data_IF_943347056057
#
_entry.id   IF_943347056057
#
_cell.length_a   1.000
_cell.length_b   1.000
_cell.length_c   1.000
_cell.angle_alpha   90.00
_cell.angle_beta   90.00
_cell.angle_gamma   90.00
#
_symmetry.space_group_name_H-M   'P 1'
#
loop_
_entity.id
_entity.type
_entity.pdbx_description
1 polymer ?
#
# COMPACT_ATOMS: atom_id res chain seq x y z
N UNK A 1 -36.27 32.89 -85.32
CA UNK A 1 -35.12 32.55 -85.60
C UNK A 1 -35.03 30.56 -84.77
N UNK A 2 -34.59 29.58 -85.66
CA UNK A 2 -34.70 29.10 -86.64
C UNK A 2 -32.49 28.31 -85.65
N UNK A 3 -33.34 26.98 -85.81
CA UNK A 3 -31.78 26.00 -85.01
C UNK A 3 -31.77 26.26 -83.76
N UNK A 4 -31.13 25.09 -82.91
CA UNK A 4 -30.98 23.39 -82.90
C UNK A 4 -29.60 23.02 -83.24
N UNK A 5 -28.99 22.11 -82.32
CA UNK A 5 -28.53 20.74 -82.10
C UNK A 5 -27.72 20.91 -80.33
N UNK A 6 -28.15 19.54 -79.96
CA UNK A 6 -28.00 18.39 -80.01
C UNK A 6 -26.32 17.72 -80.54
N UNK A 7 -25.57 16.86 -80.37
CA UNK A 7 -26.10 15.76 -79.28
C UNK A 7 -25.32 15.67 -77.85
N UNK A 8 -24.57 14.44 -76.72
CA UNK A 8 -25.21 13.40 -76.67
C UNK A 8 -25.02 13.09 -74.82
N UNK A 9 -25.27 12.17 -74.37
CA UNK A 9 -26.29 10.89 -74.31
C UNK A 9 -24.63 9.83 -73.74
N UNK A 10 -24.88 9.05 -73.21
CA UNK A 10 -24.60 7.83 -72.62
C UNK A 10 -25.12 6.73 -71.75
N UNK A 11 -25.45 5.87 -71.92
CA UNK A 11 -26.40 4.87 -71.07
C UNK A 11 -25.95 3.41 -70.67
N UNK A 12 -26.28 3.26 -69.28
CA UNK A 12 -26.91 1.87 -68.46
C UNK A 12 -25.90 0.99 -68.62
N UNK A 13 -26.27 -0.38 -68.01
CA UNK A 13 -27.16 -0.86 -67.23
C UNK A 13 -26.98 -1.12 -66.11
N UNK A 14 -27.94 -1.84 -65.15
CA UNK A 14 -28.63 -3.02 -64.99
C UNK A 14 -27.75 -4.41 -64.66
N UNK A 15 -28.25 -5.58 -63.58
CA UNK A 15 -29.33 -6.22 -63.18
C UNK A 15 -29.27 -6.12 -61.59
N UNK A 16 -30.49 -6.68 -60.73
CA UNK A 16 -31.50 -7.34 -60.58
C UNK A 16 -30.96 -8.85 -59.87
N UNK A 17 -32.50 -9.50 -59.39
CA UNK A 17 -32.75 -10.19 -58.57
C UNK A 17 -32.61 -10.07 -56.74
N UNK A 18 -33.83 -10.06 -56.07
CA UNK A 18 -34.05 -11.35 -55.63
C UNK A 18 -33.86 -11.54 -54.21
N UNK A 19 -34.42 -12.58 -53.04
CA UNK A 19 -36.24 -12.14 -53.18
C UNK A 19 -37.18 -12.07 -51.46
N UNK A 20 -37.87 -12.12 -51.19
CA UNK A 20 -38.94 -11.74 -50.19
C UNK A 20 -38.43 -12.51 -48.56
N UNK A 21 -39.34 -11.70 -47.83
CA UNK A 21 -39.92 -12.29 -46.44
C UNK A 21 -39.27 -12.83 -45.52
N UNK A 22 -40.06 -12.09 -44.29
CA UNK A 22 -40.62 -12.07 -43.05
C UNK A 22 -39.95 -12.39 -41.51
N UNK A 23 -40.26 -11.96 -40.42
CA UNK A 23 -40.38 -12.28 -39.42
C UNK A 23 -39.47 -12.34 -37.88
N UNK A 24 -39.82 -11.73 -37.01
CA UNK A 24 -39.39 -11.80 -35.84
C UNK A 24 -37.66 -12.10 -35.24
N UNK A 25 -37.73 -11.04 -34.54
CA UNK A 25 -35.85 -11.21 -33.42
C UNK A 25 -37.08 -10.86 -31.76
N UNK A 26 -37.22 -11.48 -31.22
CA UNK A 26 -37.11 -11.61 -29.67
C UNK A 26 -36.64 -11.00 -28.93
N UNK A 27 -36.45 -9.53 -28.48
CA UNK A 27 -35.74 -9.01 -27.07
C UNK A 27 -35.84 -10.40 -26.63
N UNK A 28 -34.77 -10.50 -25.96
CA UNK A 28 -34.74 -11.86 -24.88
C UNK A 28 -34.18 -11.16 -23.83
N UNK A 29 -35.36 -10.36 -22.87
CA UNK A 29 -34.44 -10.43 -21.47
C UNK A 29 -34.09 -11.45 -20.99
N UNK A 30 -32.68 -11.32 -20.65
CA UNK A 30 -31.33 -12.43 -19.53
C UNK A 30 -32.08 -11.80 -18.71
N UNK A 31 -33.35 -12.63 -17.85
CA UNK A 31 -33.19 -12.76 -16.55
C UNK A 31 -32.36 -13.67 -15.91
N UNK A 32 -31.21 -12.65 -15.24
CA UNK A 32 -30.51 -13.36 -14.50
C UNK A 32 -30.77 -14.41 -13.28
N UNK A 33 -30.96 -15.08 -13.22
CA UNK A 33 -31.14 -16.39 -12.80
C UNK A 33 -30.25 -16.76 -11.65
N UNK A 34 -30.01 -15.82 -10.29
CA UNK A 34 -29.24 -16.24 -9.06
C UNK A 34 -29.59 -17.61 -8.62
N UNK A 35 -28.65 -18.46 -8.93
CA UNK A 35 -29.42 -20.12 -8.10
C UNK A 35 -28.96 -19.58 -6.82
N UNK A 36 -29.74 -20.18 -5.69
CA UNK A 36 -30.06 -20.41 -4.57
C UNK A 36 -28.61 -20.89 -3.70
N UNK A 37 -27.80 -21.52 -4.52
CA UNK A 37 -26.37 -22.08 -3.49
C UNK A 37 -25.95 -20.92 -3.38
N UNK A 38 -25.10 -21.29 -2.35
CA UNK A 38 -24.45 -20.31 -1.15
C UNK A 38 -22.72 -20.25 -1.48
N UNK A 39 -22.75 -19.52 -2.53
CA UNK A 39 -21.22 -19.70 -2.76
C UNK A 39 -20.33 -18.25 -1.39
N UNK A 40 -19.37 -19.10 -1.23
CA UNK A 40 -18.42 -18.17 0.16
C UNK A 40 -16.94 -18.43 0.08
N UNK A 41 -16.60 -17.51 0.69
CA UNK A 41 -15.11 -17.49 1.23
C UNK A 41 -14.69 -18.33 2.17
N UNK A 42 -13.87 -19.14 2.13
CA UNK A 42 -13.33 -19.84 3.42
C UNK A 42 -11.77 -20.00 3.60
N UNK A 43 -11.81 -20.22 4.89
CA UNK A 43 -10.18 -19.66 5.28
C UNK A 43 -10.62 -18.38 5.49
N UNK A 44 -8.91 -17.69 5.53
CA UNK A 44 -8.65 -16.48 6.13
C UNK A 44 -8.72 -15.76 7.17
N UNK A 45 -8.95 -14.60 8.17
CA UNK A 45 -8.88 -14.00 8.97
C UNK A 45 -9.74 -12.32 8.81
N UNK A 46 -10.20 -11.91 10.29
CA UNK A 46 -10.93 -10.89 10.39
C UNK A 46 -9.21 -9.74 10.33
N UNK A 47 -8.40 -9.97 10.35
CA UNK A 47 -7.37 -8.80 10.74
C UNK A 47 -6.18 -9.59 10.05
N UNK A 48 -5.11 -8.78 9.51
CA UNK A 48 -3.59 -9.21 8.78
C UNK A 48 -2.82 -8.17 8.74
N UNK A 49 -1.64 -8.45 8.76
CA UNK A 49 -0.38 -7.56 8.38
C UNK A 49 -0.42 -7.13 7.06
N UNK A 50 -0.16 -6.12 6.67
CA UNK A 50 0.25 -5.88 5.13
C UNK A 50 1.31 -6.45 4.89
N UNK A 51 0.76 -7.33 3.36
CA UNK A 51 1.70 -7.76 2.92
C UNK A 51 1.37 -9.63 3.28
N UNK A 52 0.56 -10.01 4.14
CA UNK A 52 0.54 -11.16 4.81
C UNK A 52 -0.93 -11.96 3.52
N UNK A 53 -0.28 -13.55 3.12
CA UNK A 53 -0.75 -13.83 2.17
C UNK A 53 -2.73 -14.34 3.22
N UNK A 54 -3.28 -13.89 2.10
CA UNK A 54 -4.96 -14.22 2.38
C UNK A 54 -5.62 -15.44 2.82
N UNK A 55 -4.65 -16.33 1.89
CA UNK A 55 -5.17 -17.82 2.50
C UNK A 55 -6.52 -18.01 2.32
N UNK A 56 -7.30 -17.46 1.34
CA UNK A 56 -8.55 -17.48 0.92
C UNK A 56 -8.56 -18.30 -0.28
N UNK A 57 -10.15 -19.31 -0.34
CA UNK A 57 -10.91 -19.84 -1.15
C UNK A 57 -12.09 -20.16 -1.32
N UNK A 58 -12.70 -19.85 -2.63
CA UNK A 58 -14.53 -19.78 -2.60
C UNK A 58 -14.98 -21.46 -3.03
N UNK A 59 -15.84 -21.55 -1.63
CA UNK A 59 -16.37 -22.97 -1.82
C UNK A 59 -17.91 -22.65 -2.17
N UNK A 60 -18.73 -23.71 -2.43
CA UNK A 60 -19.85 -23.84 -2.06
C UNK A 60 -20.63 -24.45 -1.26
N UNK A 61 -19.63 -25.43 0.22
CA UNK A 61 -19.74 -26.08 0.95
C UNK A 61 -19.90 -27.63 0.56
N UNK A 62 -19.67 -27.82 -0.96
CA UNK A 62 -19.82 -29.33 -1.23
C UNK A 62 -18.67 -29.45 -1.90
N UNK A 63 -18.94 -30.04 -3.52
CA UNK A 63 -17.62 -30.43 -4.73
C UNK A 63 -18.03 -29.29 -5.40
N UNK A 64 -16.54 -28.43 -5.84
CA UNK A 64 -16.76 -27.65 -6.65
C UNK A 64 -17.26 -27.90 -7.99
N UNK A 65 -17.96 -27.48 -8.84
CA UNK A 65 -18.23 -27.68 -9.89
C UNK A 65 -17.53 -27.67 -11.25
N UNK A 66 -17.57 -28.70 -11.86
CA UNK A 66 -16.42 -28.77 -12.85
C UNK A 66 -16.32 -27.99 -14.31
N UNK A 67 -17.64 -27.78 -14.17
CA UNK A 67 -18.27 -26.58 -15.68
C UNK A 67 -18.19 -24.86 -14.99
N UNK A 68 -16.98 -25.02 -14.74
CA UNK A 68 -16.39 -23.38 -14.07
C UNK A 68 -15.40 -22.89 -15.28
N UNK A 69 -16.03 -21.96 -16.21
CA UNK A 69 -15.35 -21.28 -17.43
C UNK A 69 -14.25 -20.29 -16.74
N UNK A 70 -14.95 -19.16 -16.00
CA UNK A 70 -13.54 -18.42 -15.69
C UNK A 70 -14.14 -17.66 -14.11
N UNK A 71 -13.17 -17.15 -13.57
CA UNK A 71 -13.44 -16.23 -11.81
C UNK A 71 -12.64 -14.93 -12.44
N UNK A 72 -13.57 -13.93 -11.52
CA UNK A 72 -12.75 -12.82 -11.21
C UNK A 72 -13.05 -12.38 -9.74
N UNK A 73 -11.96 -12.54 -9.28
CA UNK A 73 -12.22 -11.57 -7.88
C UNK A 73 -11.60 -9.94 -7.67
N UNK A 74 -12.64 -9.42 -6.92
CA UNK A 74 -13.04 -7.80 -7.28
C UNK A 74 -12.86 -7.64 -5.86
N UNK A 75 -12.16 -6.16 -5.53
CA UNK A 75 -11.85 -5.94 -4.10
C UNK A 75 -12.24 -4.52 -3.92
N UNK A 76 -12.65 -3.54 -2.90
CA UNK A 76 -12.58 -2.35 -2.38
C UNK A 76 -12.12 -1.80 -1.02
N UNK A 77 -11.46 -0.55 -1.19
CA UNK A 77 -11.29 -0.27 0.49
C UNK A 77 -13.14 0.10 1.63
N UNK A 78 -12.75 0.26 2.15
CA UNK A 78 -13.67 1.28 3.60
C UNK A 78 -13.60 2.75 2.62
N UNK A 79 -12.68 3.03 1.80
CA UNK A 79 -13.27 4.65 1.45
C UNK A 79 -13.37 4.54 -0.12
N UNK A 80 -13.42 3.41 -0.69
CA UNK A 80 -13.79 3.29 -1.96
C UNK A 80 -15.57 2.46 -2.14
N UNK A 81 -15.85 3.45 -2.87
CA UNK A 81 -17.73 3.00 -3.30
C UNK A 81 -17.29 2.08 -4.13
N UNK A 82 -16.39 1.66 -5.59
CA UNK A 82 -16.19 0.77 -6.55
C UNK A 82 -14.87 -0.64 -6.03
N UNK A 83 -15.85 -1.85 -6.29
CA UNK A 83 -14.73 -2.71 -7.02
C UNK A 83 -13.97 -2.75 -8.05
N UNK A 84 -12.87 -3.13 -7.49
CA UNK A 84 -11.64 -3.27 -9.24
C UNK A 84 -11.39 -4.85 -8.70
N UNK A 85 -11.33 -5.47 -10.07
CA UNK A 85 -10.65 -6.71 -10.49
C UNK A 85 -9.04 -6.53 -9.95
N UNK A 86 -8.83 -7.62 -9.19
CA UNK A 86 -7.34 -8.11 -8.08
C UNK A 86 -7.03 -9.23 -8.65
N UNK A 87 -7.65 -10.24 -9.49
CA UNK A 87 -6.97 -11.64 -9.55
C UNK A 87 -8.40 -11.71 -10.51
N UNK A 88 -8.02 -12.98 -11.45
CA UNK A 88 -9.27 -12.95 -12.99
C UNK A 88 -8.22 -14.41 -13.13
N UNK A 89 -9.15 -15.67 -13.80
CA UNK A 89 -8.63 -16.43 -14.64
C UNK A 89 -9.15 -17.74 -14.61
N UNK A 90 -9.12 -19.05 -15.09
CA UNK A 90 -9.44 -20.16 -15.54
C UNK A 90 -9.48 -21.46 -14.46
N UNK A 91 -9.03 -21.13 -13.42
CA UNK A 91 -9.24 -22.32 -12.09
C UNK A 91 -10.26 -22.71 -11.54
N UNK A 92 -10.31 -24.42 -11.99
CA UNK A 92 -11.59 -24.91 -11.60
C UNK A 92 -11.55 -25.16 -10.19
N UNK A 93 -9.98 -25.10 -9.16
CA UNK A 93 -10.17 -25.01 -7.69
C UNK A 93 -10.31 -24.17 -7.07
N UNK A 94 -10.37 -22.85 -7.94
CA UNK A 94 -10.84 -21.70 -6.98
C UNK A 94 -9.79 -21.00 -5.81
N UNK A 95 -8.89 -21.45 -5.41
CA UNK A 95 -7.62 -20.98 -4.77
C UNK A 95 -6.84 -20.19 -5.05
N UNK A 96 -6.77 -19.16 -4.21
CA UNK A 96 -5.97 -17.89 -4.01
C UNK A 96 -4.94 -18.04 -3.24
N UNK A 97 -3.58 -19.07 -3.19
CA UNK A 97 -2.82 -19.39 -2.16
C UNK A 97 -1.68 -18.08 -2.21
N UNK A 98 -1.25 -17.65 -3.08
CA UNK A 98 -0.43 -16.38 -3.51
C UNK A 98 -1.17 -14.52 -3.53
N UNK A 99 -2.51 -14.84 -2.66
CA UNK A 99 -3.77 -13.59 -2.92
C UNK A 99 -3.03 -12.89 -1.75
N UNK A 100 -2.25 -11.48 -1.56
CA UNK A 100 -1.92 -10.81 -0.36
C UNK A 100 -2.71 -9.84 -0.12
N UNK A 101 -2.85 -9.57 1.38
CA UNK A 101 -3.44 -8.30 2.04
C UNK A 101 -2.47 -6.91 1.53
N UNK A 102 -2.43 -6.52 0.16
CA UNK A 102 -1.81 -5.49 -0.28
C UNK A 102 -2.65 -4.16 -0.24
N UNK A 103 -3.68 -3.64 0.36
CA UNK A 103 -4.40 -2.41 1.22
C UNK A 103 -4.51 -2.73 2.45
N UNK A 104 -4.08 -1.09 2.74
CA UNK A 104 -4.60 -0.98 4.26
C UNK A 104 -5.97 -0.59 4.91
N UNK A 105 -6.05 -0.38 6.01
CA UNK A 105 -7.41 -0.40 6.34
C UNK A 105 -8.50 -1.53 6.50
N UNK A 106 -9.70 -0.87 6.28
CA UNK A 106 -10.82 -1.99 5.98
C UNK A 106 -11.28 -2.45 4.68
N UNK A 107 -11.46 -3.67 4.23
CA UNK A 107 -11.10 -4.54 2.91
C UNK A 107 -11.89 -4.82 2.62
N UNK A 108 -12.78 -5.21 1.02
CA UNK A 108 -14.14 -5.90 1.14
C UNK A 108 -13.75 -6.64 -0.26
N UNK A 109 -13.77 -7.98 -0.08
CA UNK A 109 -13.52 -8.70 -1.91
C UNK A 109 -14.98 -9.09 -1.49
N UNK A 110 -15.10 -9.85 -2.94
CA UNK A 110 -16.28 -10.71 -3.31
C UNK A 110 -15.73 -11.15 -4.64
N UNK A 111 -16.30 -12.48 -4.84
CA UNK A 111 -15.30 -13.17 -6.16
C UNK A 111 -16.95 -13.19 -7.36
N UNK A 112 -16.91 -13.45 -8.22
CA UNK A 112 -17.62 -13.96 -9.62
C UNK A 112 -17.03 -14.45 -10.01
N UNK A 113 -18.12 -15.84 -10.86
CA UNK A 113 -17.78 -17.25 -10.80
C UNK A 113 -18.41 -16.75 -12.26
N UNK A 114 -17.99 -17.57 -13.33
CA UNK A 114 -18.67 -17.85 -15.26
C UNK A 114 -18.79 -19.28 -14.93
N UNK A 115 -19.66 -19.63 -15.28
CA UNK A 115 -20.10 -20.63 -15.85
C UNK A 115 -19.94 -21.29 -17.28
N UNK A 116 -19.85 -22.53 -17.69
CA UNK A 116 -19.76 -22.70 -19.58
C UNK A 116 -21.05 -22.83 -19.87
N UNK A 117 -22.14 -22.86 -19.18
CA UNK A 117 -23.35 -22.79 -19.66
C UNK A 117 -24.26 -21.64 -19.43
N UNK A 118 -23.30 -20.23 -19.11
CA UNK A 118 -23.73 -18.68 -19.16
C UNK A 118 -24.11 -18.77 -17.90
N UNK A 119 -24.16 -19.03 -16.55
CA UNK A 119 -24.53 -18.84 -15.28
C UNK A 119 -23.28 -18.30 -14.45
N UNK A 120 -23.56 -16.99 -14.14
CA UNK A 120 -22.82 -16.23 -13.40
C UNK A 120 -23.40 -16.21 -12.11
N UNK A 121 -22.05 -17.15 -11.32
CA UNK A 121 -22.62 -17.03 -9.73
C UNK A 121 -22.09 -15.87 -8.73
N UNK A 122 -21.82 -15.08 -7.62
CA UNK A 122 -21.60 -14.47 -7.20
C UNK A 122 -21.38 -14.63 -6.09
N UNK A 123 -20.04 -14.87 -4.94
CA UNK A 123 -20.03 -15.31 -3.44
C UNK A 123 -20.79 -13.83 -2.76
N UNK A 124 -20.81 -14.64 -1.26
CA UNK A 124 -20.89 -13.40 -0.25
C UNK A 124 -20.00 -12.66 -0.55
N UNK A 125 -19.67 -11.41 0.14
CA UNK A 125 -18.63 -10.50 0.84
C UNK A 125 -17.73 -10.71 1.38
N UNK A 126 -16.78 -11.31 1.48
CA UNK A 126 -15.52 -11.09 2.73
C UNK A 126 -14.72 -10.29 3.24
N UNK A 127 -15.12 -9.06 4.08
CA UNK A 127 -14.43 -8.79 5.11
C UNK A 127 -13.74 -8.57 6.16
N UNK A 128 -12.43 -7.57 5.88
CA UNK A 128 -11.45 -7.95 6.54
C UNK A 128 -10.89 -6.21 7.38
N UNK A 129 -9.82 -6.41 8.39
CA UNK A 129 -9.02 -5.34 8.20
C UNK A 129 -7.51 -5.91 7.93
N UNK A 130 -6.75 -5.04 7.46
CA UNK A 130 -5.57 -5.33 7.36
C UNK A 130 -4.53 -3.66 7.94
N UNK A 131 -3.44 -3.78 8.69
CA UNK A 131 -2.60 -2.79 9.67
C UNK A 131 -1.45 -2.75 8.93
N UNK A 132 -0.56 -2.19 9.05
CA UNK A 132 0.92 -1.80 8.80
C UNK A 132 1.75 -3.14 9.82
N UNK A 133 2.91 -3.51 9.25
CA UNK A 133 3.68 -4.37 10.09
C UNK A 133 4.02 -3.31 11.59
N UNK A 134 4.08 -4.21 12.55
CA UNK A 134 4.46 -3.68 13.59
C UNK A 134 5.71 -3.31 14.25
N UNK A 135 6.15 -1.92 14.60
CA UNK A 135 7.32 -1.83 14.68
C UNK A 135 8.19 -2.61 15.62
N UNK A 136 7.73 -3.45 16.48
CA UNK A 136 8.48 -4.60 17.24
C UNK A 136 9.21 -5.30 15.82
N UNK A 137 8.55 -5.70 14.86
CA UNK A 137 8.92 -6.76 13.95
C UNK A 137 9.92 -6.22 12.98
N UNK A 138 9.69 -4.90 12.46
CA UNK A 138 10.34 -3.92 11.71
C UNK A 138 12.24 -3.56 12.29
N UNK A 139 12.01 -3.13 13.44
CA UNK A 139 13.03 -3.18 14.35
C UNK A 139 13.79 -4.64 14.97
N UNK A 140 13.42 -5.46 14.43
CA UNK A 140 14.08 -7.05 14.72
C UNK A 140 14.52 -7.13 12.97
N UNK A 141 14.55 -6.63 12.01
CA UNK A 141 14.60 -7.22 10.71
C UNK A 141 16.34 -6.57 10.38
N UNK A 142 17.22 -7.74 9.90
CA UNK A 142 18.27 -7.23 9.88
C UNK A 142 18.97 -5.99 8.97
N UNK A 143 17.92 -5.85 8.13
CA UNK A 143 18.21 -4.37 7.43
C UNK A 143 17.75 -3.55 7.84
N UNK A 144 16.51 -3.58 8.54
CA UNK A 144 16.28 -2.05 9.54
C UNK A 144 17.37 -1.66 10.78
N UNK A 145 18.10 -2.58 11.51
CA UNK A 145 18.94 -2.96 11.91
C UNK A 145 20.33 -1.71 11.50
N UNK A 146 20.37 -2.44 10.59
CA UNK A 146 21.89 -1.89 9.51
C UNK A 146 21.68 -0.35 9.57
N UNK A 147 20.44 0.36 8.69
CA UNK A 147 20.38 1.60 8.79
C UNK A 147 20.21 1.92 10.03
N UNK A 148 19.27 1.40 11.05
CA UNK A 148 19.14 2.21 12.09
C UNK A 148 20.89 2.63 12.30
N UNK A 149 21.67 1.63 12.45
CA UNK A 149 23.41 1.40 12.83
C UNK A 149 24.58 2.71 11.88
N UNK A 150 23.77 2.98 10.90
CA UNK A 150 24.25 3.78 9.95
C UNK A 150 24.18 4.98 10.12
N UNK A 151 22.78 5.59 10.51
CA UNK A 151 22.20 6.86 10.69
C UNK A 151 23.25 7.09 12.05
N UNK A 152 23.44 6.24 12.99
CA UNK A 152 24.03 6.84 14.59
C UNK A 152 25.38 6.72 13.87
N UNK A 153 25.46 6.15 12.92
CA UNK A 153 27.44 6.22 12.97
C UNK A 153 27.14 7.87 12.50
N UNK A 154 26.99 8.02 11.25
CA UNK A 154 26.61 9.38 10.22
C UNK A 154 26.31 10.63 11.70
N UNK A 155 25.60 10.05 12.55
CA UNK A 155 25.64 11.54 13.93
C UNK A 155 26.20 11.58 14.71
N UNK A 156 27.62 10.87 14.85
CA UNK A 156 28.30 10.78 15.49
C UNK A 156 29.65 11.58 14.35
N UNK A 157 29.68 11.23 13.10
CA UNK A 157 30.30 11.90 12.12
C UNK A 157 30.31 12.82 11.93
N UNK A 158 28.81 13.49 12.28
CA UNK A 158 28.75 14.79 12.18
C UNK A 158 28.96 15.46 12.79
N UNK A 159 28.81 15.05 14.24
CA UNK A 159 29.33 15.83 15.56
C UNK A 159 30.77 15.66 15.21
N UNK A 160 31.98 15.21 14.69
CA UNK A 160 33.23 15.22 14.60
C UNK A 160 33.88 16.10 13.68
N UNK A 161 32.97 16.22 12.62
CA UNK A 161 32.81 17.61 11.81
C UNK A 161 32.42 18.91 12.40
N UNK A 162 31.94 19.03 13.17
CA UNK A 162 31.33 20.22 14.29
C UNK A 162 29.84 20.62 14.19
N UNK A 163 29.07 19.39 13.46
CA UNK A 163 27.61 19.72 13.14
C UNK A 163 26.80 19.19 13.64
N UNK A 164 26.42 19.78 14.48
CA UNK A 164 25.05 18.79 15.03
C UNK A 164 23.98 18.19 13.98
N UNK A 165 23.68 17.46 13.76
CA UNK A 165 22.58 17.05 12.73
C UNK A 165 21.92 15.64 12.80
N UNK A 166 20.81 15.32 12.54
CA UNK A 166 19.90 14.40 12.42
C UNK A 166 19.99 13.58 10.84
N UNK A 167 19.60 12.61 10.96
CA UNK A 167 20.14 11.31 10.07
C UNK A 167 19.06 10.09 10.61
N UNK A 168 18.10 9.78 9.33
CA UNK A 168 17.49 8.93 9.24
C UNK A 168 16.57 8.60 7.98
N UNK A 169 15.74 7.65 8.15
CA UNK A 169 15.00 6.90 7.08
C UNK A 169 13.47 6.62 7.22
N UNK A 170 12.75 6.91 5.80
CA UNK A 170 11.55 5.85 5.64
C UNK A 170 11.73 4.88 5.73
N UNK A 171 11.08 3.98 6.08
CA UNK A 171 10.68 2.10 5.97
C UNK A 171 9.38 2.52 4.80
N UNK A 172 10.16 2.24 3.38
CA UNK A 172 8.49 2.17 2.86
C UNK A 172 8.63 0.13 2.40
N UNK A 173 7.04 0.11 2.20
CA UNK A 173 6.75 -1.40 2.05
C UNK A 173 5.75 -1.49 0.68
N UNK A 174 6.52 -2.08 -0.18
CA UNK A 174 5.57 -2.83 -1.41
C UNK A 174 5.10 -4.12 -1.83
N UNK A 175 3.49 -3.60 -2.14
CA UNK A 175 2.45 -4.97 -1.97
C UNK A 175 2.27 -4.83 -3.71
N UNK A 176 1.61 -5.96 -4.02
CA UNK A 176 1.17 -5.80 -4.81
C UNK A 176 -0.04 -7.48 -4.92
N UNK A 177 -1.14 -7.67 -4.98
CA UNK A 177 -1.75 -8.46 -5.09
C UNK A 177 -1.64 -10.06 -5.41
N UNK A 178 -0.49 -10.35 -6.32
CA UNK A 178 0.17 -11.50 -6.78
C UNK A 178 1.12 -11.76 -6.28
N UNK A 179 1.93 -11.15 -4.88
CA UNK A 179 3.51 -11.19 -4.73
C UNK A 179 3.71 -11.02 -3.87
N UNK A 180 4.73 -11.51 -2.86
CA UNK A 180 5.35 -11.33 -2.18
C UNK A 180 5.99 -10.08 -1.57
N UNK A 181 5.97 -8.93 -0.19
CA UNK A 181 5.67 -8.00 -0.19
C UNK A 181 7.79 -7.73 -0.28
N UNK A 182 8.20 -6.73 -0.90
CA UNK A 182 9.21 -5.93 -0.76
C UNK A 182 9.39 -4.32 -0.34
N UNK A 183 10.44 -4.30 0.71
CA UNK A 183 11.05 -3.08 1.54
C UNK A 183 11.87 -2.45 1.28
N UNK A 184 12.29 -1.41 0.93
CA UNK A 184 13.14 -0.12 0.47
C UNK A 184 12.93 0.90 1.48
N UNK A 185 14.43 2.04 1.68
CA UNK A 185 14.71 2.41 2.59
C UNK A 185 14.69 3.55 2.10
N UNK A 186 14.65 4.83 2.18
CA UNK A 186 14.86 6.24 2.00
C UNK A 186 15.33 7.24 2.76
N UNK A 187 16.50 7.28 2.76
CA UNK A 187 17.27 8.36 3.29
C UNK A 187 16.80 9.47 3.55
N UNK A 188 16.92 10.16 4.90
CA UNK A 188 16.83 11.65 5.05
C UNK A 188 17.92 12.19 5.78
N UNK A 189 18.39 13.36 6.00
CA UNK A 189 19.10 14.10 6.75
C UNK A 189 18.34 15.54 7.65
N UNK A 190 18.37 15.83 8.57
CA UNK A 190 17.98 17.29 9.00
C UNK A 190 18.71 18.33 9.09
N UNK A 191 18.56 19.61 8.54
CA UNK A 191 19.49 20.71 8.72
C UNK A 191 20.60 20.59 9.71
N UNK A 192 21.53 21.10 9.08
CA UNK A 192 23.23 20.84 10.05
C UNK A 192 22.63 22.00 10.81
N UNK A 193 23.47 22.24 12.08
CA UNK A 193 22.87 23.30 13.09
C UNK A 193 24.73 22.97 13.97
N UNK A 194 24.94 24.52 14.14
CA UNK A 194 26.20 24.54 14.86
C UNK A 194 25.50 25.69 16.23
N UNK A 195 24.58 25.00 16.34
CA UNK A 195 23.44 25.75 17.89
C UNK A 195 24.15 25.01 19.21
N UNK A 196 24.37 25.41 19.81
CA UNK A 196 24.53 25.03 21.52
C UNK A 196 23.71 25.65 22.47
N UNK A 197 22.53 26.44 21.87
CA UNK A 197 21.86 27.25 23.04
C UNK A 197 21.08 25.67 24.06
N UNK A 198 20.45 26.28 25.15
CA UNK A 198 19.84 25.30 26.05
C UNK A 198 18.79 24.48 25.35
N UNK A 199 18.33 23.70 25.06
CA UNK A 199 16.75 23.27 24.01
C UNK A 199 17.09 23.56 22.87
N UNK A 200 18.30 24.00 22.08
CA UNK A 200 18.45 23.82 20.42
C UNK A 200 17.81 22.45 19.85
N UNK A 201 17.00 22.52 19.42
CA UNK A 201 15.83 21.62 18.16
C UNK A 201 16.56 21.38 17.39
N UNK A 202 17.07 20.11 16.56
CA UNK A 202 17.53 19.95 15.25
C UNK A 202 16.31 19.87 14.59
N UNK A 203 15.93 19.44 13.05
CA UNK A 203 14.78 19.05 12.63
C UNK A 203 15.66 18.22 11.33
N UNK A 204 15.00 17.14 11.51
CA UNK A 204 14.37 16.07 10.08
C UNK A 204 13.12 16.09 9.58
N UNK A 205 13.28 16.15 8.23
CA UNK A 205 11.76 16.31 7.42
C UNK A 205 11.99 14.76 6.68
N UNK A 206 10.88 13.99 6.91
CA UNK A 206 10.50 12.60 5.52
C UNK A 206 9.91 13.00 5.13
N UNK A 207 9.90 12.22 3.73
CA UNK A 207 9.08 12.00 2.18
C UNK A 207 8.30 10.99 2.63
N UNK A 208 6.95 11.53 3.18
CA UNK A 208 6.02 10.23 3.63
C UNK A 208 4.91 10.10 2.31
N UNK A 209 5.16 9.39 1.74
CA UNK A 209 4.82 9.02 0.37
C UNK A 209 4.34 7.59 0.52
N UNK A 210 2.62 7.59 -0.34
CA UNK A 210 1.57 6.36 0.00
C UNK A 210 1.31 6.52 -1.52
N UNK A 211 1.26 5.11 -2.19
CA UNK A 211 0.84 5.30 -3.22
C UNK A 211 0.23 4.08 -3.47
N UNK A 212 -1.08 3.98 -4.20
CA UNK A 212 -2.15 3.48 -4.51
C UNK A 212 -2.72 3.06 -5.73
N UNK A 213 -2.79 1.73 -6.33
CA UNK A 213 -3.40 1.60 -7.69
C UNK A 213 -4.04 0.40 -7.46
N UNK A 214 -4.78 -0.20 -8.84
CA UNK A 214 -5.98 -1.07 -8.10
C UNK A 214 -5.52 -2.29 -7.76
N UNK A 215 -4.41 -2.89 -8.24
CA UNK A 215 -3.70 -4.16 -7.95
C UNK A 215 -2.34 -4.02 -7.00
N UNK A 216 -1.83 -3.14 -7.14
CA UNK A 216 -0.76 -2.72 -5.86
C UNK A 216 -0.85 -1.22 -5.08
N UNK A 217 -0.26 -1.17 -3.69
CA UNK A 217 0.20 -0.10 -3.56
C UNK A 217 2.01 -0.02 -2.94
N UNK A 218 2.16 1.02 -2.29
CA UNK A 218 3.63 1.47 -1.55
C UNK A 218 3.04 2.40 -0.82
N UNK A 219 3.43 2.09 0.67
CA UNK A 219 2.96 2.78 2.06
C UNK A 219 4.66 2.99 2.78
N UNK A 220 4.66 3.92 3.10
CA UNK A 220 5.33 4.41 4.01
C UNK A 220 5.35 4.02 4.91
N UNK A 221 5.56 3.21 6.42
CA UNK A 221 5.19 2.32 7.24
C UNK A 221 5.67 2.40 8.41
N UNK A 222 6.72 2.98 8.76
CA UNK A 222 7.94 3.44 10.20
C UNK A 222 8.51 4.44 9.43
N UNK A 223 8.55 5.21 10.56
CA UNK A 223 10.25 6.61 10.41
C UNK A 223 11.12 6.00 11.17
N UNK A 224 12.40 6.04 10.93
CA UNK A 224 13.72 6.24 12.09
C UNK A 224 14.39 7.70 11.97
N UNK A 225 14.83 8.08 13.05
CA UNK A 225 15.97 9.01 13.25
C UNK A 225 16.57 9.22 14.38
N UNK A 226 17.57 10.00 14.45
CA UNK A 226 18.59 10.11 15.16
C UNK A 226 18.56 11.51 16.04
N UNK A 227 18.63 11.93 17.16
CA UNK A 227 18.65 13.49 18.11
C UNK A 227 20.83 13.33 18.18
N UNK A 228 20.63 14.77 17.60
CA UNK A 228 22.37 15.03 18.13
C UNK A 228 23.12 14.96 18.80
N UNK A 229 24.38 14.80 19.65
CA UNK A 229 24.95 14.91 20.87
C UNK A 229 25.19 16.47 21.11
N UNK A 230 25.60 16.66 22.09
CA UNK A 230 26.02 18.12 22.61
C UNK A 230 27.38 17.38 22.95
N UNK A 231 28.25 16.80 22.34
CA UNK A 231 29.96 16.16 22.65
C UNK A 231 30.55 17.68 22.85
N UNK A 232 30.60 18.28 21.70
CA UNK A 232 31.17 19.54 21.48
C UNK A 232 30.76 21.08 21.73
N UNK A 233 29.63 20.53 22.77
CA UNK A 233 28.68 22.05 23.18
C UNK A 233 29.46 22.26 24.90
N UNK A 234 29.34 23.68 24.80
CA UNK A 234 29.79 23.94 26.29
C UNK A 234 28.13 23.30 27.35
N UNK A 235 29.44 23.21 28.58
CA UNK A 235 28.91 22.63 29.77
C UNK A 235 27.80 22.60 30.21
N UNK A 236 27.21 23.65 29.78
CA UNK A 236 25.97 24.72 29.95
C UNK A 236 25.30 24.66 29.58
N UNK A 237 25.77 24.12 28.40
CA UNK A 237 24.47 23.81 27.46
C UNK A 237 23.58 22.36 27.88
N UNK A 238 22.36 22.24 27.59
CA UNK A 238 21.82 21.09 27.82
C UNK A 238 20.29 20.59 26.77
N UNK A 239 19.62 19.28 26.66
CA UNK A 239 18.35 19.00 26.03
C UNK A 239 17.72 17.85 26.87
N UNK A 240 16.77 17.80 26.55
CA UNK A 240 15.96 16.86 26.92
C UNK A 240 15.97 15.46 26.08
N UNK A 241 16.15 14.31 26.25
CA UNK A 241 16.01 13.11 25.37
C UNK A 241 15.47 12.29 24.99
N UNK A 242 14.92 11.65 24.21
CA UNK A 242 14.04 11.06 23.53
C UNK A 242 12.95 11.85 22.28
N UNK A 243 11.23 11.41 22.04
CA UNK A 243 10.86 12.46 21.19
C UNK A 243 10.89 13.54 21.61
N UNK A 244 10.60 14.42 20.59
CA UNK A 244 10.02 15.96 20.55
C UNK A 244 8.98 16.29 20.77
N UNK A 245 8.10 17.33 20.65
CA UNK A 245 7.10 17.27 20.54
C UNK A 245 6.71 17.61 19.13
N UNK A 246 7.93 17.90 18.18
CA UNK A 246 7.58 17.64 16.46
C UNK A 246 7.37 16.20 15.79
N UNK A 247 8.45 15.48 16.47
CA UNK A 247 8.56 13.59 16.58
C UNK A 247 6.80 12.99 16.78
N UNK A 248 6.56 13.75 17.99
CA UNK A 248 5.19 13.29 18.14
C UNK A 248 4.39 13.49 17.35
N UNK A 249 3.95 14.94 16.78
CA UNK A 249 3.12 15.50 15.73
C UNK A 249 3.35 14.61 14.55
N UNK A 250 4.53 14.29 14.03
CA UNK A 250 4.80 14.07 12.57
C UNK A 250 4.77 12.39 12.52
N UNK A 251 4.72 11.62 13.72
CA UNK A 251 4.25 10.60 14.15
C UNK A 251 2.26 10.06 13.89
N UNK A 252 2.02 11.50 14.57
CA UNK A 252 0.34 11.13 15.00
C UNK A 252 -0.72 11.95 13.83
N UNK A 253 0.15 12.54 13.05
CA UNK A 253 -0.10 13.41 11.85
C UNK A 253 -0.66 12.54 10.75
N UNK A 254 0.46 11.49 10.13
CA UNK A 254 0.49 10.80 10.08
C UNK A 254 0.09 8.98 9.50
N UNK A 255 0.07 9.50 11.23
CA UNK A 255 -0.31 7.70 11.54
C UNK A 255 0.79 6.50 11.85
N UNK A 256 1.89 7.05 11.71
CA UNK A 256 3.03 5.70 11.63
C UNK A 256 3.68 5.77 12.48
N UNK A 257 4.56 4.60 12.99
CA UNK A 257 4.88 4.42 14.10
C UNK A 257 6.36 4.83 13.76
N UNK A 258 7.28 6.21 15.13
CA UNK A 258 8.42 6.37 14.52
C UNK A 258 9.29 6.34 15.84
N UNK A 259 10.22 6.05 15.35
CA UNK A 259 11.46 5.57 16.35
C UNK A 259 12.47 6.49 16.55
N UNK A 260 13.00 6.86 17.62
CA UNK A 260 14.15 7.85 17.53
C UNK A 260 15.10 7.52 18.57
N UNK A 261 16.69 7.69 18.05
CA UNK A 261 17.65 6.88 18.65
C UNK A 261 18.49 8.00 19.08
N UNK A 262 18.71 7.80 20.76
CA UNK A 262 18.81 9.23 21.38
C UNK A 262 19.82 8.97 22.72
N UNK A 263 20.54 10.04 23.16
CA UNK A 263 21.49 9.13 24.02
C UNK A 263 20.68 9.39 25.53
N UNK A 264 21.01 8.23 26.11
CA UNK A 264 20.30 7.45 27.35
C UNK A 264 18.26 7.96 27.34
N UNK A 265 18.05 7.19 28.43
CA UNK A 265 16.41 6.74 28.55
C UNK A 265 15.79 8.24 29.45
N UNK A 266 14.94 9.02 28.70
CA UNK A 266 14.22 9.55 28.87
C UNK A 266 14.86 10.64 30.03
N UNK A 267 15.99 11.47 29.83
CA UNK A 267 16.22 12.36 30.55
C UNK A 267 17.43 13.68 29.95
N UNK A 268 18.09 14.22 30.70
CA UNK A 268 18.48 15.44 29.79
C UNK A 268 20.05 14.95 29.95
N UNK A 269 20.73 15.14 28.75
CA UNK A 269 22.05 15.43 28.53
C UNK A 269 22.69 16.95 28.30
N UNK A 270 23.49 16.72 28.70
CA UNK A 270 24.69 18.08 29.00
C UNK A 270 25.78 18.00 28.09
N UNK A 271 26.12 19.23 27.65
CA UNK A 271 27.46 19.74 26.80
C UNK A 271 29.02 19.04 27.68
N UNK A 272 29.65 18.51 26.51
CA UNK A 272 31.03 17.89 27.09
C UNK A 272 30.53 16.20 26.68
N UNK A 273 29.17 15.24 26.74
CA UNK A 273 29.01 14.26 27.22
C UNK A 273 29.61 13.55 26.09
N UNK A 274 29.99 11.99 26.51
CA UNK A 274 31.04 11.36 25.68
C UNK A 274 29.99 11.09 24.31
N UNK A 275 30.46 10.78 23.56
CA UNK A 275 29.45 10.39 21.78
C UNK A 275 29.46 9.53 21.80
N UNK A 276 30.32 8.47 22.51
CA UNK A 276 30.62 6.95 22.37
C UNK A 276 29.51 6.01 23.28
N UNK A 277 28.97 6.84 23.93
CA UNK A 277 27.99 6.10 24.83
C UNK A 277 26.84 5.86 23.59
N UNK A 278 26.02 4.65 24.42
CA UNK A 278 24.78 3.62 23.53
C UNK A 278 23.66 4.49 23.09
N UNK A 279 23.10 4.67 22.56
CA UNK A 279 21.78 5.14 22.17
C UNK A 279 20.53 4.09 23.08
N UNK A 280 19.89 5.10 23.35
CA UNK A 280 18.38 4.22 23.32
C UNK A 280 17.31 4.49 22.85
N UNK A 281 16.41 3.27 22.12
CA UNK A 281 15.37 3.45 21.35
C UNK A 281 14.09 4.36 22.04
N UNK A 282 13.76 4.97 21.64
CA UNK A 282 12.52 5.63 22.06
C UNK A 282 11.09 6.12 20.72
N UNK A 283 10.06 5.60 21.03
CA UNK A 283 9.04 5.59 20.08
C UNK A 283 7.80 6.82 20.15
N UNK A 284 7.58 7.60 19.01
CA UNK A 284 7.50 9.13 19.32
C UNK A 284 5.87 8.85 18.48
N UNK A 285 4.98 10.17 19.13
CA UNK A 285 3.64 8.88 19.03
C UNK A 285 2.74 8.18 19.14
N UNK A 286 1.48 8.16 18.73
CA UNK A 286 0.51 6.60 19.64
C UNK A 286 0.27 5.64 18.84
N UNK A 287 1.26 5.23 17.99
CA UNK A 287 0.94 4.31 16.63
C UNK A 287 2.01 3.56 17.03
N UNK A 288 1.90 2.31 16.78
CA UNK A 288 2.92 0.72 16.95
C UNK A 288 2.88 0.45 15.66
N UNK A 289 2.15 0.85 14.58
CA UNK A 289 1.77 0.04 13.40
C UNK A 289 0.90 1.25 12.24
N UNK A 290 1.35 1.04 11.43
CA UNK A 290 0.18 2.25 10.29
C UNK A 290 -1.08 1.77 10.61
N UNK A 291 -2.22 2.14 10.44
CA UNK A 291 -3.76 2.59 10.43
C UNK A 291 -4.44 2.92 9.11
#
# INVERSE_FOLDING_TARGET
MRKLLIFLISVLFFTCSEDKEDRCTHTSSLTRTISSEKWTFVGGKDTYVLGERLGIRISTGEDIPTNISSFALEMKTGTDDRYVTIASGYSTTLQFEDLYAFKLGLCYIKGTVYMDDGQVMETEVFDFKVMGPLISDLIEKTEVKKHMSDCWDNTKSSEEANSRREFGFVVQMKVESEKEPIYSFSETTGTPSNDCTTGAVNTIQFNIDDIENNTSASYSVALFHTHPPLTNCPSTSSRETGPSDQDNNTANDNRIPSVVLDYGSGGIIYGGHNRNSFYTLSYAGNYTQKL
#
